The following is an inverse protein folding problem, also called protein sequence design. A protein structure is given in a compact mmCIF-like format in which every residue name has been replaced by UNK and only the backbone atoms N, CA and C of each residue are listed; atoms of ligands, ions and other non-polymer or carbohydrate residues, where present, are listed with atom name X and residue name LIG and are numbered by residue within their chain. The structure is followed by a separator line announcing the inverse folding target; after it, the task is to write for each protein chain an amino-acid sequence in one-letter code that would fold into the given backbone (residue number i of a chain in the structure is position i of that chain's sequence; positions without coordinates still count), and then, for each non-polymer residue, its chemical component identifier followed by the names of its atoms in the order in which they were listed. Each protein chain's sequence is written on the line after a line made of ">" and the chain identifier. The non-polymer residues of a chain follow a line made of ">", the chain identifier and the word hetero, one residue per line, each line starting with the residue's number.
data_IF_854545597738
#
_entry.id   IF_854545597738
#
_cell.length_a   1.000
_cell.length_b   1.000
_cell.length_c   1.000
_cell.angle_alpha   90.00
_cell.angle_beta   90.00
_cell.angle_gamma   90.00
#
_symmetry.space_group_name_H-M   'P 1'
#
loop_
_entity.id
_entity.type
_entity.pdbx_description
1 polymer ?
#
# COMPACT_ATOMS: atom_id res chain seq x y z
N UNK A 1 12.40 19.06 15.80
CA UNK A 1 11.80 18.16 15.29
C UNK A 1 11.37 18.30 14.31
N UNK A 2 11.88 18.19 13.08
CA UNK A 2 10.83 18.05 11.61
C UNK A 2 9.38 16.97 12.19
N UNK A 3 8.27 17.70 12.13
CA UNK A 3 7.06 16.79 12.22
C UNK A 3 7.07 15.85 10.60
N UNK A 4 7.04 15.14 10.92
CA UNK A 4 6.59 13.87 9.77
C UNK A 4 5.96 13.81 9.24
N UNK A 5 5.50 13.89 8.15
CA UNK A 5 4.39 14.21 7.41
C UNK A 5 3.59 13.00 7.22
N UNK A 6 2.05 12.62 6.97
CA UNK A 6 1.42 11.76 6.95
C UNK A 6 1.38 10.84 5.82
N UNK A 7 2.40 11.20 4.51
CA UNK A 7 2.56 10.51 3.82
C UNK A 7 3.59 9.49 4.12
N UNK A 8 5.06 10.31 5.07
CA UNK A 8 6.00 9.54 5.70
C UNK A 8 6.01 8.43 6.29
N UNK A 9 4.76 8.67 7.35
CA UNK A 9 4.10 7.66 8.53
C UNK A 9 3.68 7.11 7.41
N UNK A 10 2.45 6.96 6.42
CA UNK A 10 2.31 5.79 5.78
C UNK A 10 2.86 4.62 5.04
N UNK A 11 4.35 5.44 4.41
CA UNK A 11 5.39 4.61 3.80
C UNK A 11 5.78 3.94 5.12
N UNK A 12 6.72 4.49 6.11
CA UNK A 12 7.27 3.61 6.89
C UNK A 12 5.81 2.60 7.65
N UNK A 13 4.81 2.87 7.50
CA UNK A 13 4.04 1.37 8.19
C UNK A 13 4.02 0.42 7.24
N UNK A 14 3.80 0.78 6.03
CA UNK A 14 3.82 -0.43 4.50
C UNK A 14 5.02 -0.84 4.74
N UNK A 15 6.17 0.16 4.74
CA UNK A 15 7.57 -0.86 4.67
C UNK A 15 7.46 -1.96 5.75
N UNK A 16 6.82 -1.55 7.24
CA UNK A 16 6.95 -2.40 8.68
C UNK A 16 6.41 -3.51 7.52
N UNK A 17 5.33 -3.50 7.02
CA UNK A 17 4.80 -4.85 6.89
C UNK A 17 5.78 -6.05 6.10
N UNK A 18 7.08 -5.48 5.58
CA UNK A 18 8.07 -6.50 4.78
C UNK A 18 8.57 -7.48 5.96
N UNK A 19 8.69 -6.51 7.48
CA UNK A 19 9.49 -7.77 8.53
C UNK A 19 8.17 -8.94 8.94
N UNK A 20 6.90 -8.46 8.99
CA UNK A 20 5.65 -9.05 9.12
C UNK A 20 5.45 -10.09 8.33
N UNK A 21 5.50 -10.37 7.11
CA UNK A 21 5.89 -10.97 5.88
C UNK A 21 6.50 -11.97 5.94
N UNK A 22 8.46 -11.20 6.17
CA UNK A 22 9.12 -12.67 6.62
C UNK A 22 9.17 -13.21 7.73
N UNK A 23 8.98 -12.33 8.58
CA UNK A 23 8.08 -13.14 10.06
C UNK A 23 7.37 -14.48 9.76
N UNK A 24 5.85 -14.47 9.27
CA UNK A 24 5.27 -15.20 8.61
C UNK A 24 5.24 -16.39 7.88
N UNK A 25 6.49 -15.89 6.40
CA UNK A 25 6.92 -17.17 5.76
C UNK A 25 7.88 -18.20 6.51
N UNK A 26 8.72 -17.18 7.79
CA UNK A 26 9.56 -18.29 8.85
C UNK A 26 8.50 -19.17 9.61
N UNK A 27 7.53 -18.72 9.89
CA UNK A 27 6.49 -19.61 11.05
C UNK A 27 6.19 -20.63 9.94
N UNK A 28 6.19 -21.05 8.62
CA UNK A 28 5.47 -21.98 7.95
C UNK A 28 3.87 -21.79 6.78
N UNK A 29 3.34 -20.42 7.14
CA UNK A 29 2.80 -19.70 6.12
C UNK A 29 3.21 -20.16 4.77
N UNK A 30 1.95 -20.19 3.77
CA UNK A 30 2.01 -20.14 2.22
C UNK A 30 2.46 -18.79 1.47
N UNK A 31 2.98 -18.60 0.64
CA UNK A 31 3.36 -17.82 -0.04
C UNK A 31 1.65 -16.81 -0.07
N UNK A 32 0.94 -17.59 -1.02
CA UNK A 32 -0.86 -16.95 -1.24
C UNK A 32 -1.37 -16.75 -0.04
N UNK A 33 -1.37 -16.75 0.92
CA UNK A 33 -1.59 -16.12 2.79
C UNK A 33 -0.97 -15.41 2.84
N UNK A 34 0.45 -15.06 2.52
CA UNK A 34 1.26 -13.80 3.36
C UNK A 34 0.82 -12.84 2.31
N UNK A 35 0.78 -13.28 0.81
CA UNK A 35 0.34 -12.04 0.06
C UNK A 35 -0.95 -11.92 0.18
N UNK A 36 -2.07 -12.34 0.15
CA UNK A 36 -3.33 -11.88 0.52
C UNK A 36 -3.50 -10.88 1.92
N UNK A 37 -2.47 -11.62 2.95
CA UNK A 37 -2.53 -10.77 3.86
C UNK A 37 -2.04 -9.39 3.85
N UNK A 38 -0.73 -8.89 3.35
CA UNK A 38 -0.06 -7.86 2.84
C UNK A 38 -0.92 -7.01 2.12
N UNK A 39 -1.68 -7.62 1.06
CA UNK A 39 -2.67 -7.20 0.23
C UNK A 39 -3.49 -6.06 0.96
N UNK A 40 -3.92 -6.89 1.72
CA UNK A 40 -5.44 -6.75 2.35
C UNK A 40 -4.70 -5.45 3.81
N UNK A 41 -3.62 -5.87 4.46
CA UNK A 41 -2.93 -4.88 5.55
C UNK A 41 -2.77 -3.73 4.87
N UNK A 42 -2.15 -3.64 3.65
CA UNK A 42 -1.75 -2.41 2.82
C UNK A 42 -3.16 -1.37 2.93
N UNK A 43 -4.59 -2.30 2.03
CA UNK A 43 -5.29 -0.87 2.23
C UNK A 43 -5.96 -0.92 3.31
N UNK A 44 -5.99 -1.51 4.13
CA UNK A 44 -6.01 -1.10 5.59
C UNK A 44 -5.80 0.03 5.79
N UNK A 45 -4.44 0.25 5.80
CA UNK A 45 -3.23 1.13 5.98
C UNK A 45 -3.68 2.35 5.12
N UNK A 46 -4.13 2.31 3.65
CA UNK A 46 -4.41 3.00 2.51
C UNK A 46 -5.86 4.14 3.03
N UNK A 47 -7.10 2.99 3.70
CA UNK A 47 -8.13 3.88 4.34
C UNK A 47 -7.90 4.61 5.76
N UNK A 48 -6.92 4.05 6.44
CA UNK A 48 -6.68 5.09 7.52
C UNK A 48 -5.91 6.54 7.46
N UNK A 49 -5.27 6.63 6.69
CA UNK A 49 -4.15 7.19 5.99
C UNK A 49 -5.07 8.36 5.59
N UNK A 50 -5.68 7.89 4.56
CA UNK A 50 -7.13 8.64 3.52
C UNK A 50 -7.87 8.87 4.41
N UNK A 51 -8.67 8.92 5.49
CA UNK A 51 -9.08 9.44 6.54
C UNK A 51 -8.51 10.35 7.03
N UNK A 52 -7.48 10.81 7.16
CA UNK A 52 -6.66 11.67 7.89
C UNK A 52 -5.95 12.66 6.31
N UNK A 53 -6.01 12.48 5.17
CA UNK A 53 -5.67 13.23 4.26
C UNK A 53 -6.64 14.50 3.81
N UNK A 54 -6.15 15.63 3.83
CA UNK A 54 -7.00 16.68 3.26
C UNK A 54 -7.72 16.66 2.06
N UNK A 55 -8.93 17.19 1.74
CA UNK A 55 -9.75 16.61 0.79
C UNK A 55 -8.78 16.99 -0.86
N UNK A 56 -8.39 18.47 -0.80
CA UNK A 56 -7.88 18.48 -2.05
C UNK A 56 -6.35 17.41 -2.40
N UNK A 57 -5.55 16.83 -1.43
CA UNK A 57 -4.66 15.96 -1.44
C UNK A 57 -5.67 14.27 -2.08
N UNK A 58 -6.73 14.02 -1.19
CA UNK A 58 -7.12 13.00 -1.36
C UNK A 58 -7.75 12.62 -2.47
N UNK A 59 -8.47 14.04 -3.31
CA UNK A 59 -8.87 13.62 -4.75
C UNK A 59 -7.57 13.46 -5.55
N UNK A 60 -7.00 13.93 -5.78
CA UNK A 60 -5.90 13.44 -6.46
C UNK A 60 -5.11 11.97 -6.11
N UNK A 61 -5.32 11.75 -5.25
CA UNK A 61 -4.99 10.09 -4.66
C UNK A 61 -5.85 9.19 -4.86
N UNK A 62 -7.38 9.27 -5.18
CA UNK A 62 -8.37 8.72 -5.65
C UNK A 62 -8.40 8.05 -7.23
N UNK A 63 -8.42 9.74 -7.86
CA UNK A 63 -8.15 9.91 -8.98
C UNK A 63 -7.04 8.87 -9.71
N UNK A 64 -6.05 8.92 -8.99
CA UNK A 64 -4.90 8.11 -9.37
C UNK A 64 -4.56 6.52 -9.30
N UNK A 65 -5.62 6.44 -8.40
CA UNK A 65 -5.91 4.95 -8.17
C UNK A 65 -6.98 4.68 -9.18
N UNK A 66 -7.92 5.09 -9.07
CA UNK A 66 -8.58 5.05 -9.96
C UNK A 66 -8.47 4.63 -11.74
N UNK A 67 -7.17 5.56 -12.29
CA UNK A 67 -6.54 5.81 -13.45
C UNK A 67 -5.71 4.19 -13.88
N UNK A 68 -5.76 3.61 -12.43
CA UNK A 68 -4.48 3.19 -12.17
C UNK A 68 -5.01 1.26 -12.37
N UNK A 69 -6.23 1.09 -11.91
CA UNK A 69 -6.46 -0.11 -10.92
C UNK A 69 -8.33 0.04 -11.21
N UNK A 70 -9.00 1.29 -11.55
CA UNK A 70 -10.26 1.16 -11.94
C UNK A 70 -10.91 0.92 -10.63
N UNK A 71 -10.37 1.03 -9.32
CA UNK A 71 -11.13 1.42 -8.14
C UNK A 71 -10.53 2.32 -7.36
N UNK A 72 -11.04 2.96 -6.28
CA UNK A 72 -10.44 3.95 -5.68
C UNK A 72 -9.08 3.75 -4.21
N UNK A 73 -9.03 2.27 -3.89
CA UNK A 73 -8.30 2.17 -3.22
C UNK A 73 -6.79 0.97 -3.24
N UNK A 74 -7.33 -0.02 -4.16
CA UNK A 74 -5.98 -0.30 -5.05
C UNK A 74 -6.52 -1.94 -5.50
N UNK A 75 -5.68 -2.95 -5.87
CA UNK A 75 -5.86 -4.18 -6.34
C UNK A 75 -6.25 -4.56 -5.13
N UNK A 76 -6.95 -6.04 -5.75
CA UNK A 76 -7.22 -7.02 -4.21
C UNK A 76 -5.75 -8.31 -4.60
N UNK A 77 -5.31 -9.02 -3.83
CA UNK A 77 -4.69 -10.02 -4.18
C UNK A 77 -4.65 -10.62 -5.09
N UNK A 78 -6.08 -11.14 -5.42
CA UNK A 78 -6.91 -11.71 -6.85
C UNK A 78 -6.81 -10.82 -8.21
N UNK A 79 -6.68 -10.42 -8.22
CA UNK A 79 -6.69 -8.82 -9.42
C UNK A 79 -5.00 -8.99 -9.82
N UNK A 80 -4.34 -8.74 -8.71
CA UNK A 80 -2.61 -8.68 -8.92
C UNK A 80 -2.27 -10.36 -9.55
N UNK A 81 -3.04 -11.38 -9.26
CA UNK A 81 -3.29 -12.70 -9.36
C UNK A 81 -3.70 -12.96 -11.31
N UNK A 82 -4.52 -12.14 -11.57
CA UNK A 82 -5.50 -12.27 -12.89
C UNK A 82 -4.64 -11.59 -13.65
N UNK A 83 -3.69 -10.37 -12.82
CA UNK A 83 -2.88 -9.70 -13.81
C UNK A 83 -0.95 -10.26 -13.88
N UNK A 84 -1.38 -11.77 -13.98
CA UNK A 84 -0.03 -12.56 -13.96
C UNK A 84 0.81 -12.70 -13.12
N UNK A 85 0.71 -11.67 -11.68
CA UNK A 85 2.30 -11.54 -10.60
C UNK A 85 2.19 -12.78 -9.55
N UNK A 86 3.26 -13.56 -9.43
CA UNK A 86 3.61 -14.29 -8.80
C UNK A 86 2.83 -14.22 -7.07
N UNK A 87 2.85 -14.98 -6.10
CA UNK A 87 2.79 -14.79 -4.81
C UNK A 87 3.72 -13.83 -4.13
N UNK A 88 4.73 -14.34 -4.63
CA UNK A 88 6.35 -13.87 -4.26
C UNK A 88 6.04 -11.96 -4.63
N UNK A 89 6.50 -12.12 -5.98
CA UNK A 89 6.50 -10.17 -6.20
C UNK A 89 4.62 -9.85 -5.49
N UNK A 90 3.75 -10.31 -5.18
CA UNK A 90 2.65 -9.59 -4.87
C UNK A 90 3.06 -9.38 -3.02
N UNK A 91 3.90 -9.94 -2.75
CA UNK A 91 4.24 -9.35 -1.03
C UNK A 91 5.02 -8.67 -1.41
N UNK A 92 6.39 -8.80 -2.51
CA UNK A 92 7.29 -7.80 -2.24
C UNK A 92 6.66 -6.13 -2.53
N UNK A 93 5.31 -6.35 -3.76
CA UNK A 93 5.02 -4.92 -4.30
C UNK A 93 4.27 -4.66 -3.04
N UNK A 94 3.57 -5.35 -2.49
CA UNK A 94 2.57 -5.03 -1.26
C UNK A 94 3.35 -4.23 0.28
N UNK A 95 4.34 -4.74 0.54
CA UNK A 95 5.48 -4.59 1.37
C UNK A 95 6.29 -3.30 0.44
N UNK A 96 6.25 -3.23 -0.13
CA UNK A 96 7.00 -2.03 -0.53
C UNK A 96 6.32 -0.42 -0.73
N UNK A 97 6.79 0.56 -0.05
CA UNK A 97 6.40 1.79 -0.21
C UNK A 97 6.40 2.30 -2.06
N UNK A 98 5.17 3.04 -2.49
CA UNK A 98 5.10 3.18 -3.19
C UNK A 98 5.86 4.96 -3.76
N UNK A 99 6.72 5.29 -4.85
CA UNK A 99 7.32 6.44 -5.35
C UNK A 99 6.20 7.35 -5.41
N UNK A 100 6.02 8.18 -4.83
CA UNK A 100 5.47 9.92 -5.13
C UNK A 100 6.06 10.50 -4.76
N UNK A 101 7.07 11.65 -5.21
CA UNK A 101 7.88 12.68 -4.83
C UNK A 101 6.80 13.96 -4.05
N UNK A 102 7.20 14.53 -2.84
CA UNK A 102 6.66 15.59 -1.79
C UNK A 102 5.72 16.23 -2.45
N UNK A 103 6.41 16.95 -3.65
CA UNK A 103 5.43 17.87 -4.45
C UNK A 103 4.02 17.28 -4.44
N UNK A 104 3.78 15.85 -4.24
CA UNK A 104 2.30 15.54 -4.73
C UNK A 104 1.43 15.74 -3.59
N UNK A 105 2.06 15.69 -2.58
CA UNK A 105 1.68 15.61 -1.23
C UNK A 105 1.59 17.20 -0.76
N UNK A 106 2.13 18.02 -0.79
CA UNK A 106 1.62 19.72 -0.57
C UNK A 106 0.72 20.15 -1.36
N UNK A 107 0.19 21.15 -0.26
CA UNK A 107 -0.78 22.01 -0.63
C UNK A 107 -0.74 22.90 -2.05
N UNK A 108 -1.20 22.81 -2.91
CA UNK A 108 -1.66 23.53 -4.29
C UNK A 108 -1.71 24.92 -3.89
#
# INVERSE_FOLDING_TARGET
>A
MPTQSLRTMYETAVAELSSAAASRLASGATEEDVARWAVAERNALKHTYRALTPEPVLTRIEAKTLERYGNKIGPTADDLRAAGKSWKEIIDSATRAGEHGDAFFRDG
#
